data_IF_870561157382
#
_entry.id   IF_870561157382
#
_cell.length_a   1.000
_cell.length_b   1.000
_cell.length_c   1.000
_cell.angle_alpha   90.00
_cell.angle_beta   90.00
_cell.angle_gamma   90.00
#
_symmetry.space_group_name_H-M   'P 1'
#
loop_
_entity.id
_entity.type
_entity.pdbx_description
1 polymer ?
#
# COMPACT_ATOMS: atom_id res chain seq x y z
N UNK A 1 1.17 25.41 4.42
CA UNK A 1 2.43 24.74 4.30
C UNK A 1 2.75 23.67 3.39
N UNK A 2 3.64 23.57 2.94
CA UNK A 2 3.84 22.23 2.30
C UNK A 2 4.92 20.93 2.28
N UNK A 3 4.28 19.94 1.74
CA UNK A 3 5.18 18.76 1.85
C UNK A 3 5.95 19.07 2.09
N UNK A 4 7.21 19.39 1.08
CA UNK A 4 8.58 19.77 1.21
C UNK A 4 8.84 21.07 2.38
N UNK A 5 8.24 21.35 2.69
CA UNK A 5 7.99 22.01 4.31
C UNK A 5 8.38 21.63 5.13
N UNK A 6 7.27 20.68 5.28
CA UNK A 6 7.20 19.55 6.47
C UNK A 6 8.30 18.42 6.37
N UNK A 7 8.54 18.12 5.28
CA UNK A 7 9.67 16.96 5.19
C UNK A 7 11.28 17.51 5.92
N UNK A 8 11.19 18.84 6.23
CA UNK A 8 12.91 19.60 6.70
C UNK A 8 12.49 19.22 8.13
N UNK A 9 11.44 18.56 8.49
CA UNK A 9 11.00 18.85 10.32
C UNK A 9 11.10 17.36 10.66
N UNK A 10 11.52 16.38 9.88
CA UNK A 10 11.41 14.43 10.34
C UNK A 10 13.16 15.13 10.51
N UNK A 11 13.18 13.40 11.49
CA UNK A 11 14.20 13.26 11.99
C UNK A 11 14.48 11.59 12.42
N UNK A 12 15.20 11.12 11.93
CA UNK A 12 15.97 9.75 11.95
C UNK A 12 15.74 9.28 13.67
N UNK A 13 14.56 7.97 13.98
CA UNK A 13 14.35 8.08 15.39
C UNK A 13 14.90 6.30 15.41
N UNK A 14 14.96 6.13 14.62
CA UNK A 14 15.26 4.34 14.92
C UNK A 14 16.49 4.32 13.91
N UNK A 15 17.62 3.23 13.89
CA UNK A 15 19.01 3.38 13.53
C UNK A 15 20.18 3.93 13.73
N UNK A 16 21.19 3.79 13.49
CA UNK A 16 22.50 4.22 13.22
C UNK A 16 22.66 5.67 13.14
N UNK A 17 21.87 6.01 12.15
CA UNK A 17 21.51 7.55 11.90
C UNK A 17 20.61 8.18 12.61
N UNK A 18 20.60 7.78 14.14
CA UNK A 18 19.36 8.44 14.71
C UNK A 18 19.49 9.84 14.75
N UNK A 19 19.03 10.69 14.93
CA UNK A 19 19.25 12.65 15.31
C UNK A 19 19.36 13.11 13.86
N UNK A 20 19.74 12.39 12.94
CA UNK A 20 19.92 12.94 11.37
C UNK A 20 19.02 13.56 10.70
N UNK A 21 18.78 14.44 10.02
CA UNK A 21 17.69 14.72 9.24
C UNK A 21 17.59 13.75 7.72
N UNK A 22 16.81 13.19 7.49
CA UNK A 22 16.67 12.54 6.06
C UNK A 22 16.97 14.15 4.94
N UNK A 23 17.13 14.22 3.80
CA UNK A 23 17.54 14.49 2.96
C UNK A 23 15.87 14.86 2.67
N UNK A 24 15.33 16.28 2.00
CA UNK A 24 13.91 16.41 0.98
C UNK A 24 13.50 15.19 0.18
N UNK A 25 14.04 14.54 -0.65
CA UNK A 25 13.85 13.48 -1.82
C UNK A 25 13.84 11.92 -0.67
N UNK A 26 14.91 12.05 -0.23
CA UNK A 26 14.37 10.75 0.60
C UNK A 26 13.18 10.80 1.34
N UNK A 27 12.63 11.35 1.93
CA UNK A 27 11.44 12.20 2.56
C UNK A 27 10.13 11.96 1.37
N UNK A 28 10.24 12.58 0.29
CA UNK A 28 9.39 12.10 -0.68
C UNK A 28 9.04 10.77 -1.48
N UNK A 29 10.23 10.26 -1.25
CA UNK A 29 10.60 8.59 -1.70
C UNK A 29 9.71 8.08 -0.70
N UNK A 30 9.62 7.97 0.53
CA UNK A 30 9.62 7.17 1.70
C UNK A 30 7.53 7.47 1.53
N UNK A 31 7.44 8.71 1.22
CA UNK A 31 5.76 8.47 1.15
C UNK A 31 5.49 7.97 0.60
N UNK A 32 5.79 8.29 -1.24
CA UNK A 32 5.41 7.47 -2.02
C UNK A 32 5.67 6.06 -1.97
N UNK A 33 6.47 5.64 -1.37
CA UNK A 33 6.90 3.61 -0.90
C UNK A 33 5.14 3.70 -0.23
N UNK A 34 4.85 4.59 0.41
CA UNK A 34 4.12 4.41 1.88
C UNK A 34 2.65 4.63 0.98
N UNK A 35 2.03 5.36 0.17
CA UNK A 35 0.92 5.66 0.08
C UNK A 35 0.90 4.36 -1.35
N UNK A 36 2.08 3.73 -2.10
CA UNK A 36 1.96 2.95 -2.88
C UNK A 36 1.69 1.72 -2.10
N UNK A 37 2.00 1.27 -0.95
CA UNK A 37 2.00 0.17 0.12
C UNK A 37 0.40 0.19 0.56
N UNK A 38 -0.23 1.87 1.19
CA UNK A 38 -1.68 1.75 1.48
C UNK A 38 -2.21 1.61 0.19
N UNK A 39 -2.21 2.10 -0.85
CA UNK A 39 -3.22 1.94 -1.70
C UNK A 39 -3.25 0.21 -2.52
N UNK A 40 -2.53 -0.57 -2.20
CA UNK A 40 -2.18 -1.76 -2.36
C UNK A 40 -2.79 -2.75 -1.14
N UNK A 41 -2.44 -1.91 -0.12
CA UNK A 41 -3.22 -2.73 0.97
C UNK A 41 -5.14 -2.03 1.16
N UNK A 42 -5.50 -1.38 0.44
CA UNK A 42 -6.82 -0.53 0.39
C UNK A 42 -6.85 -1.66 -0.95
N UNK A 43 -6.98 -1.13 -2.07
CA UNK A 43 -7.00 -2.82 -3.02
C UNK A 43 -7.07 -4.15 -2.55
N UNK A 44 -6.19 -4.47 -1.55
CA UNK A 44 -6.10 -6.00 -0.98
C UNK A 44 -7.45 -5.76 0.03
N UNK A 45 -8.18 -4.86 0.73
CA UNK A 45 -9.21 -4.80 1.42
C UNK A 45 -10.48 -4.99 0.48
N UNK A 46 -10.60 -4.36 -0.52
CA UNK A 46 -11.60 -3.89 -1.15
C UNK A 46 -11.85 -4.88 -2.18
N UNK A 47 -10.84 -5.93 -2.22
CA UNK A 47 -11.28 -7.01 -3.56
C UNK A 47 -12.10 -8.19 -2.11
N UNK A 48 -11.62 -7.68 -0.73
CA UNK A 48 -12.46 -8.85 -0.08
C UNK A 48 -13.72 -8.39 0.40
N UNK A 49 -13.92 -7.27 0.30
CA UNK A 49 -15.24 -6.19 0.59
C UNK A 49 -15.91 -6.56 -0.85
N UNK A 50 -15.93 -7.04 -1.88
CA UNK A 50 -16.71 -7.25 -3.35
C UNK A 50 -16.96 -8.58 -3.23
N UNK A 51 -17.90 -8.72 -2.44
CA UNK A 51 -18.85 -9.77 -2.20
C UNK A 51 -20.05 -9.41 -1.21
N UNK A 52 -20.84 -8.77 -1.81
CA UNK A 52 -22.37 -8.76 -1.10
C UNK A 52 -23.59 -9.38 -2.25
N UNK A 53 -23.13 -9.12 -3.30
CA UNK A 53 -24.08 -9.73 -4.58
C UNK A 53 -23.10 -11.28 -5.17
N UNK A 54 -22.39 -11.97 -4.24
CA UNK A 54 -21.97 -12.93 -4.96
C UNK A 54 -22.11 -13.69 -3.47
N UNK A 55 -23.13 -14.93 -3.74
CA UNK A 55 -23.59 -15.73 -2.82
C UNK A 55 -22.47 -16.95 -3.30
N UNK A 56 -21.06 -16.68 -2.68
CA UNK A 56 -20.21 -17.95 -2.79
C UNK A 56 -19.94 -18.11 -1.26
N UNK A 57 -20.68 -18.49 -1.41
CA UNK A 57 -20.12 -19.29 0.14
C UNK A 57 -18.97 -20.21 0.46
N UNK A 58 -18.40 -19.41 1.07
CA UNK A 58 -16.73 -20.04 1.49
C UNK A 58 -14.88 -19.07 0.48
N UNK A 59 -14.43 -18.40 1.39
CA UNK A 59 -13.17 -18.27 1.37
C UNK A 59 -11.63 -19.49 0.62
N UNK A 60 -11.39 -18.98 -0.07
CA UNK A 60 -9.93 -19.64 -0.55
C UNK A 60 -9.57 -20.46 -1.25
N UNK A 61 -10.50 -21.04 -2.23
CA UNK A 61 -10.28 -21.70 -3.40
C UNK A 61 -10.49 -20.54 -4.60
N UNK A 62 -9.33 -20.42 -5.31
CA UNK A 62 -9.01 -20.53 -6.59
C UNK A 62 -9.52 -21.31 -7.92
N UNK A 63 -10.79 -21.88 -7.62
CA UNK A 63 -11.21 -22.25 -8.68
C UNK A 63 -11.27 -21.89 -10.33
N UNK A 64 -10.55 -22.42 -10.60
CA UNK A 64 -11.31 -22.11 -12.20
C UNK A 64 -12.48 -22.34 -12.61
N UNK A 65 -13.48 -21.51 -12.87
CA UNK A 65 -15.01 -22.13 -13.23
C UNK A 65 -14.71 -22.39 -14.71
N UNK A 66 -15.41 -23.58 -14.80
CA UNK A 66 -15.74 -24.36 -16.21
C UNK A 66 -16.08 -22.98 -16.97
N UNK A 67 -15.18 -23.28 -18.57
CA UNK A 67 -15.34 -21.89 -19.55
C UNK A 67 -14.99 -20.70 -19.16
N UNK A 68 -13.53 -20.16 -18.25
CA UNK A 68 -13.29 -18.94 -18.51
C UNK A 68 -11.60 -19.41 -18.56
N UNK A 69 -11.60 -18.83 -19.83
CA UNK A 69 -10.24 -18.67 -20.51
C UNK A 69 -9.47 -17.49 -19.64
N UNK A 70 -8.58 -17.60 -19.38
CA UNK A 70 -7.19 -16.85 -18.53
C UNK A 70 -6.59 -16.22 -19.77
N UNK A 71 -6.97 -14.63 -20.13
CA UNK A 71 -6.07 -14.12 -21.09
C UNK A 71 -4.97 -13.48 -19.75
N UNK A 72 -3.94 -14.20 -20.34
CA UNK A 72 -1.92 -13.67 -19.88
C UNK A 72 -2.12 -12.22 -20.01
#
# INVERSE_FOLDING_TARGET
MSLRGIAKRFVITTSTKKGQRPSPATVMRMLREHDERVTAAAAAVLYRARCEDCDAKYPGHWRLVPGQQRTF
#
